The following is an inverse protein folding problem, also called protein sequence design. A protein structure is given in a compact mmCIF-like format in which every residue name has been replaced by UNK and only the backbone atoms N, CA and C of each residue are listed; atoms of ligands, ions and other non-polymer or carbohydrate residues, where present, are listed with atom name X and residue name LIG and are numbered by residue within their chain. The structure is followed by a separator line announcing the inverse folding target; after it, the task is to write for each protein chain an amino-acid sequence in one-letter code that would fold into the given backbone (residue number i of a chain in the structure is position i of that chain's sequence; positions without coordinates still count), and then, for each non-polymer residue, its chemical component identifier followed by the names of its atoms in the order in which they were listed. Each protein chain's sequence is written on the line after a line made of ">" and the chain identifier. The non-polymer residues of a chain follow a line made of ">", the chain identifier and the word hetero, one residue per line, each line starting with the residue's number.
data_IF_820791934334
#
_entry.id   IF_820791934334
#
_cell.length_a   1.000
_cell.length_b   1.000
_cell.length_c   1.000
_cell.angle_alpha   90.00
_cell.angle_beta   90.00
_cell.angle_gamma   90.00
#
_symmetry.space_group_name_H-M   'P 1'
#
loop_
_entity.id
_entity.type
_entity.pdbx_description
1 polymer ?
#
# COMPACT_ATOMS: atom_id res chain seq x y z
N UNK A 1 -14.70 16.88 8.74
CA UNK A 1 -14.81 16.30 7.60
C UNK A 1 -15.22 14.58 7.54
N UNK A 2 -16.04 13.90 7.28
CA UNK A 2 -16.21 12.16 7.52
C UNK A 2 -15.20 11.70 6.69
N UNK A 3 -14.27 10.53 6.87
CA UNK A 3 -13.62 9.84 6.62
C UNK A 3 -14.08 8.71 6.82
N UNK A 4 -14.45 7.53 5.53
CA UNK A 4 -13.75 6.26 5.63
C UNK A 4 -12.30 5.23 5.69
N UNK A 5 -12.25 4.22 6.46
CA UNK A 5 -11.35 3.32 6.03
C UNK A 5 -12.05 2.32 5.51
N UNK A 6 -11.86 1.78 4.06
CA UNK A 6 -12.62 0.63 4.05
C UNK A 6 -11.31 -0.19 3.90
N UNK A 7 -11.14 -1.48 4.75
CA UNK A 7 -10.35 -1.77 5.12
C UNK A 7 -9.41 -1.24 6.12
N UNK A 8 -9.13 -2.17 7.46
CA UNK A 8 -8.33 -1.83 8.67
C UNK A 8 -7.38 -2.47 8.88
N UNK A 9 -6.18 -3.15 7.58
CA UNK A 9 -4.77 -3.53 7.80
C UNK A 9 -3.96 -2.41 8.71
N UNK A 10 -2.38 -2.83 8.23
CA UNK A 10 -1.21 -2.37 8.60
C UNK A 10 -0.93 -0.65 8.58
N UNK A 11 -1.56 -0.17 7.28
CA UNK A 11 -1.73 1.15 6.83
C UNK A 11 -2.55 1.71 7.84
N UNK A 12 -3.88 1.10 7.87
CA UNK A 12 -4.88 2.23 8.78
C UNK A 12 -4.35 2.03 10.15
N UNK A 13 -3.74 0.91 10.44
CA UNK A 13 -3.48 1.08 12.41
C UNK A 13 -2.48 2.27 12.39
N UNK A 14 -1.48 2.68 11.20
CA UNK A 14 -0.59 3.70 10.86
C UNK A 14 -1.39 4.75 11.02
N UNK A 15 -2.59 5.09 9.91
CA UNK A 15 -3.19 6.23 10.12
C UNK A 15 -4.17 7.04 11.15
N UNK A 16 -4.61 5.80 11.88
CA UNK A 16 -4.96 5.85 13.20
C UNK A 16 -4.45 6.55 14.11
N UNK A 17 -2.76 6.28 14.26
CA UNK A 17 -1.82 6.63 15.04
C UNK A 17 -1.39 7.91 15.17
N UNK A 18 -1.46 8.58 14.14
CA UNK A 18 -1.52 9.91 13.41
C UNK A 18 -2.40 10.94 13.28
N UNK A 19 -3.92 10.41 13.61
CA UNK A 19 -5.07 10.95 13.16
C UNK A 19 -5.32 12.06 14.16
N UNK A 20 -4.58 12.20 14.88
CA UNK A 20 -4.55 13.34 16.04
C UNK A 20 -4.38 14.73 14.89
N UNK A 21 -3.28 14.35 14.51
CA UNK A 21 -2.78 15.33 13.96
C UNK A 21 -3.94 16.26 12.16
N UNK A 22 -4.93 15.35 12.66
CA UNK A 22 -6.19 15.92 11.52
C UNK A 22 -7.33 16.20 11.91
N UNK A 23 -8.00 17.36 12.05
CA UNK A 23 -9.11 17.96 12.06
C UNK A 23 -9.88 17.06 11.31
N UNK A 24 -10.28 15.68 11.60
CA UNK A 24 -11.77 15.12 11.33
C UNK A 24 -12.55 14.28 12.45
N UNK A 25 -14.07 15.25 11.61
CA UNK A 25 -15.50 14.92 12.73
C UNK A 25 -15.28 13.54 12.96
N UNK A 26 -14.89 12.76 12.24
CA UNK A 26 -15.35 11.49 12.24
C UNK A 26 -14.67 10.64 11.52
N UNK A 27 -14.36 9.26 12.02
CA UNK A 27 -13.58 8.33 10.88
C UNK A 27 -14.18 7.23 11.31
N UNK A 28 -14.66 6.50 10.33
CA UNK A 28 -15.64 5.34 10.10
C UNK A 28 -14.66 4.34 9.42
N UNK A 29 -14.26 3.39 10.10
CA UNK A 29 -13.49 1.94 10.00
C UNK A 29 -13.84 0.81 10.01
N UNK A 30 -14.17 0.17 8.98
CA UNK A 30 -14.13 -1.26 8.23
C UNK A 30 -13.19 -2.21 8.28
N UNK A 31 -13.72 -3.56 9.01
CA UNK A 31 -12.75 -4.77 8.89
C UNK A 31 -13.97 -5.66 8.90
N UNK A 32 -13.00 -7.14 8.59
CA UNK A 32 -13.96 -8.35 8.95
C UNK A 32 -13.53 -8.50 10.47
N UNK A 33 -12.28 -8.29 11.03
CA UNK A 33 -12.18 -8.36 12.18
C UNK A 33 -12.59 -7.21 13.28
N UNK A 34 -13.30 -7.44 14.62
CA UNK A 34 -13.63 -6.22 15.64
C UNK A 34 -11.92 -5.52 15.89
N UNK A 35 -12.21 -4.38 16.06
CA UNK A 35 -11.17 -3.31 16.49
C UNK A 35 -11.98 -2.67 17.62
N UNK A 36 -10.86 -2.12 18.39
CA UNK A 36 -10.95 -1.49 19.44
C UNK A 36 -10.17 -0.46 19.47
N UNK A 37 -10.29 0.93 18.96
CA UNK A 37 -9.31 2.41 18.94
C UNK A 37 -9.18 3.12 20.23
N UNK A 38 -9.85 3.31 21.23
CA UNK A 38 -10.00 3.92 22.38
C UNK A 38 -10.00 4.92 22.26
N UNK A 39 -10.70 5.79 20.75
CA UNK A 39 -10.68 6.97 20.37
C UNK A 39 -12.02 7.74 19.67
N UNK A 40 -12.63 8.48 20.25
CA UNK A 40 -13.81 8.79 20.20
C UNK A 40 -14.36 8.91 18.91
N UNK A 41 -14.13 9.59 18.25
CA UNK A 41 -14.39 10.03 16.73
C UNK A 41 -14.03 8.98 15.75
N UNK A 42 -13.25 7.91 16.63
CA UNK A 42 -13.45 6.79 15.64
C UNK A 42 -14.54 5.88 15.88
N UNK A 43 -14.75 5.00 14.60
CA UNK A 43 -16.04 3.90 15.21
C UNK A 43 -15.44 3.00 13.68
N UNK A 44 -15.73 2.01 14.53
CA UNK A 44 -15.24 0.75 13.79
C UNK A 44 -16.80 -0.13 13.88
N UNK A 45 -17.10 -0.98 12.25
CA UNK A 45 -18.10 -1.62 12.27
C UNK A 45 -17.15 -2.71 11.34
N UNK A 46 -17.95 -4.17 11.98
CA UNK A 46 -17.30 -5.22 11.43
C UNK A 46 -18.36 -5.24 10.18
N UNK A 47 -17.67 -5.45 9.13
CA UNK A 47 -17.96 -5.75 7.34
C UNK A 47 -17.07 -6.59 6.85
N UNK A 48 -18.05 -7.52 6.23
CA UNK A 48 -17.06 -8.63 4.38
C UNK A 48 -17.76 -7.31 3.45
N UNK A 49 -16.95 -7.09 2.68
CA UNK A 49 -17.25 -6.26 1.92
C UNK A 49 -17.97 -7.71 0.12
N UNK A 50 -17.60 -8.56 0.44
CA UNK A 50 -18.32 -10.29 -0.41
C UNK A 50 -19.56 -10.46 0.26
N UNK A 51 -20.14 -9.88 1.48
CA UNK A 51 -21.48 -10.08 1.70
C UNK A 51 -22.63 -8.81 1.29
N UNK A 52 -23.76 -10.01 0.07
CA UNK A 52 -24.65 -9.22 -0.60
C UNK A 52 -25.79 -8.29 0.31
N UNK A 53 -26.01 -8.54 1.49
CA UNK A 53 -26.61 -8.19 2.72
C UNK A 53 -26.43 -6.71 3.37
N UNK A 54 -24.88 -6.40 2.97
CA UNK A 54 -24.32 -5.59 3.98
C UNK A 54 -24.91 -4.14 3.30
N UNK A 55 -25.00 -3.12 4.19
CA UNK A 55 -25.28 -1.73 4.20
C UNK A 55 -24.54 -0.88 4.07
N UNK A 56 -24.48 0.50 3.73
CA UNK A 56 -23.04 1.17 4.55
C UNK A 56 -24.22 2.94 5.30
N UNK A 57 -25.09 2.54 5.89
CA UNK A 57 -25.99 3.37 6.61
C UNK A 57 -24.92 4.57 7.19
N UNK A 58 -23.86 4.02 8.34
CA UNK A 58 -23.15 4.60 9.08
C UNK A 58 -22.94 6.09 7.90
N UNK A 59 -22.19 5.76 6.94
CA UNK A 59 -21.56 6.78 5.75
C UNK A 59 -22.47 7.49 5.23
N UNK A 60 -23.78 7.89 5.35
CA UNK A 60 -25.06 8.57 4.88
C UNK A 60 -24.43 9.63 5.34
N UNK A 61 -24.55 10.99 3.80
CA UNK A 61 -24.04 12.81 4.16
C UNK A 61 -22.62 12.03 3.28
N UNK A 62 -22.24 13.49 2.89
CA UNK A 62 -20.89 13.60 2.44
C UNK A 62 -19.46 13.22 2.83
N UNK A 63 -18.72 12.33 2.49
CA UNK A 63 -17.67 11.54 3.19
C UNK A 63 -16.26 11.34 1.83
N UNK A 64 -15.32 10.76 2.58
CA UNK A 64 -13.97 10.68 1.63
C UNK A 64 -13.94 9.51 1.90
N UNK A 65 -13.49 8.03 1.45
CA UNK A 65 -12.89 7.18 1.16
C UNK A 65 -11.21 6.86 1.03
N UNK A 66 -11.02 6.11 2.25
CA UNK A 66 -9.80 5.27 1.73
C UNK A 66 -10.10 3.62 1.43
N UNK A 67 -9.72 3.16 0.58
CA UNK A 67 -9.80 1.71 0.24
C UNK A 67 -8.44 1.15 0.25
N UNK A 68 -8.79 -0.07 1.12
CA UNK A 68 -7.02 -0.47 1.18
C UNK A 68 -8.03 -2.26 1.57
N UNK A 69 -8.70 -2.55 1.49
CA UNK A 69 -9.19 -4.27 1.60
C UNK A 69 -8.11 -4.90 0.17
N UNK A 70 -7.49 -5.46 0.68
CA UNK A 70 -7.06 -6.40 -0.35
C UNK A 70 -8.25 -7.33 -1.73
N UNK A 71 -8.07 -7.65 -2.44
CA UNK A 71 -8.72 -8.28 -3.45
C UNK A 71 -8.99 -9.68 -2.83
N UNK A 72 -9.97 -10.17 -3.41
CA UNK A 72 -9.97 -11.95 -3.14
C UNK A 72 -9.08 -12.68 -4.19
N UNK A 73 -8.77 -13.56 -3.70
CA UNK A 73 -8.10 -14.71 -3.70
C UNK A 73 -8.32 -15.60 -4.91
N UNK A 74 -9.62 -15.64 -4.74
CA UNK A 74 -10.12 -16.95 -5.47
C UNK A 74 -10.85 -16.58 -6.76
N UNK A 75 -10.90 -14.85 -7.25
CA UNK A 75 -10.83 -14.21 -8.18
C UNK A 75 -9.82 -13.63 -9.28
N UNK A 76 -10.03 -13.34 -10.45
CA UNK A 76 -9.47 -13.21 -11.27
C UNK A 76 -9.42 -11.24 -11.70
N UNK A 77 -10.55 -10.67 -10.97
CA UNK A 77 -10.36 -9.43 -10.59
C UNK A 77 -10.90 -9.30 -9.16
N UNK A 78 -10.83 -8.10 -9.49
CA UNK A 78 -11.32 -7.59 -7.78
C UNK A 78 -12.70 -7.35 -7.29
N UNK A 79 -13.30 -8.31 -7.39
CA UNK A 79 -15.16 -7.88 -7.01
C UNK A 79 -15.13 -7.67 -5.61
N UNK A 80 -14.43 -7.91 -4.92
CA UNK A 80 -14.86 -7.17 -3.79
C UNK A 80 -15.15 -5.94 -3.48
N UNK A 81 -13.66 -5.12 -4.30
CA UNK A 81 -14.24 -3.43 -4.46
C UNK A 81 -15.46 -3.59 -5.39
N UNK A 82 -15.55 -4.47 -6.16
CA UNK A 82 -16.84 -4.10 -7.43
C UNK A 82 -18.48 -3.86 -6.48
N UNK A 83 -18.26 -5.01 -5.40
CA UNK A 83 -19.11 -4.97 -4.40
C UNK A 83 -19.30 -3.38 -3.47
N UNK A 84 -18.47 -3.61 -2.92
CA UNK A 84 -18.36 -2.10 -2.40
C UNK A 84 -18.70 -1.16 -2.73
N UNK A 85 -18.16 -0.47 -4.04
CA UNK A 85 -18.91 0.04 -4.79
C UNK A 85 -19.98 0.29 -5.81
N UNK A 86 -20.48 -0.80 -5.98
CA UNK A 86 -22.16 -1.03 -5.87
C UNK A 86 -23.10 -0.89 -5.19
N UNK A 87 -22.27 -0.82 -3.61
CA UNK A 87 -23.54 -0.90 -2.43
C UNK A 87 -23.08 1.27 -2.17
N UNK A 88 -22.02 1.55 -2.21
CA UNK A 88 -22.26 3.08 -2.08
C UNK A 88 -22.42 4.06 -3.16
N UNK A 89 -22.86 3.37 -4.49
CA UNK A 89 -23.39 4.31 -5.50
C UNK A 89 -24.32 5.08 -5.28
N UNK A 90 -24.85 5.36 -4.62
CA UNK A 90 -25.98 6.28 -3.58
C UNK A 90 -25.43 6.97 -3.34
N UNK A 91 -24.53 7.03 -2.35
CA UNK A 91 -24.50 7.72 -1.42
C UNK A 91 -23.56 8.88 -2.08
N UNK A 92 -23.48 10.03 -1.15
CA UNK A 92 -22.69 11.51 -1.30
C UNK A 92 -20.94 11.20 -1.12
N UNK A 93 -20.19 10.78 -1.73
CA UNK A 93 -19.05 10.63 -1.96
C UNK A 93 -18.29 11.90 -2.50
N UNK A 94 -16.90 12.16 -1.68
CA UNK A 94 -16.57 13.20 -2.06
C UNK A 94 -15.01 13.04 -2.98
N UNK A 95 -14.67 12.31 -2.10
CA UNK A 95 -13.45 11.45 -2.99
C UNK A 95 -13.10 10.01 -2.94
N UNK A 96 -12.04 9.53 -3.55
CA UNK A 96 -11.56 7.83 -3.16
C UNK A 96 -10.50 8.06 -3.28
N UNK A 97 -9.67 7.74 -2.48
CA UNK A 97 -8.41 7.42 -2.34
C UNK A 97 -8.19 5.68 -2.25
N UNK A 98 -7.65 5.46 -3.27
CA UNK A 98 -7.29 4.01 -3.71
C UNK A 98 -5.83 3.48 -3.27
N UNK A 99 -5.48 2.22 -2.70
CA UNK A 99 -4.15 2.33 -2.49
C UNK A 99 -3.96 0.63 -3.54
N UNK A 100 -3.79 0.91 -4.04
CA UNK A 100 -2.51 -0.04 -4.89
C UNK A 100 -1.26 -0.14 -5.19
N UNK A 101 -0.66 -0.81 -5.81
CA UNK A 101 0.53 -1.55 -5.49
C UNK A 101 1.46 -1.22 -6.75
N UNK A 102 2.73 -1.08 -7.07
CA UNK A 102 4.11 -0.36 -8.02
C UNK A 102 3.60 -1.77 -8.97
N UNK A 103 3.38 -3.48 -8.42
CA UNK A 103 3.16 -4.27 -9.10
C UNK A 103 2.15 -4.57 -10.33
N UNK A 104 1.64 -3.65 -10.40
CA UNK A 104 0.76 -3.48 -11.70
C UNK A 104 1.70 -3.13 -12.92
N UNK A 105 2.69 -2.41 -12.59
CA UNK A 105 3.71 -2.79 -13.93
C UNK A 105 4.46 -3.63 -14.31
N UNK A 106 3.96 -4.52 -13.62
CA UNK A 106 5.55 -6.27 -14.06
C UNK A 106 6.74 -5.13 -13.90
N UNK A 107 7.62 -6.67 -14.56
CA UNK A 107 8.67 -6.46 -15.02
C UNK A 107 9.33 -5.68 -15.93
N UNK A 108 10.02 -4.46 -15.48
CA UNK A 108 10.92 -3.77 -15.88
C UNK A 108 12.14 -3.60 -16.38
N UNK A 109 12.81 -5.03 -15.70
CA UNK A 109 14.37 -5.08 -15.66
C UNK A 109 14.88 -4.16 -15.04
N UNK A 110 14.22 -3.02 -14.27
CA UNK A 110 15.18 -2.30 -12.95
C UNK A 110 14.94 -1.12 -13.81
N UNK A 111 14.30 -1.08 -14.84
CA UNK A 111 14.14 0.37 -15.79
C UNK A 111 13.22 1.47 -15.00
N UNK A 112 13.45 2.68 -14.92
CA UNK A 112 12.56 3.85 -14.25
C UNK A 112 11.07 3.32 -15.24
N UNK A 113 10.16 3.61 -14.39
CA UNK A 113 8.95 3.69 -14.89
C UNK A 113 8.33 5.15 -14.00
N UNK A 114 7.49 5.74 -14.71
CA UNK A 114 6.29 7.04 -14.34
C UNK A 114 5.00 6.41 -14.22
N UNK A 115 4.17 7.17 -13.91
CA UNK A 115 2.85 6.86 -13.82
C UNK A 115 1.66 6.87 -15.15
N UNK A 116 2.71 7.08 -16.54
CA UNK A 116 1.82 7.06 -17.93
C UNK A 116 2.87 5.57 -18.17
N UNK A 117 3.43 4.94 -17.42
CA UNK A 117 4.33 3.50 -17.71
C UNK A 117 3.24 2.75 -18.17
N UNK A 118 3.18 1.61 -19.60
CA UNK A 118 2.17 0.48 -19.57
C UNK A 118 2.38 -0.55 -18.66
N UNK A 119 0.85 -0.44 -18.33
CA UNK A 119 0.53 -1.86 -17.20
C UNK A 119 1.00 -3.07 -17.49
N UNK A 120 2.11 -3.87 -17.28
CA UNK A 120 2.22 -5.33 -17.79
C UNK A 120 2.28 -6.05 -16.65
N UNK A 121 1.45 -6.61 -15.90
CA UNK A 121 1.23 -6.94 -14.86
C UNK A 121 1.16 -8.63 -14.72
N UNK A 122 2.24 -9.39 -13.99
CA UNK A 122 2.68 -10.90 -14.20
C UNK A 122 2.04 -11.50 -13.54
N UNK A 123 1.63 -11.27 -11.79
CA UNK A 123 1.03 -12.04 -10.97
C UNK A 123 -0.26 -11.71 -10.63
N UNK A 124 -1.37 -13.22 -10.41
CA UNK A 124 -2.63 -12.84 -10.16
C UNK A 124 -3.10 -11.64 -9.22
N UNK A 125 -1.98 -11.60 -7.97
CA UNK A 125 -2.51 -10.40 -6.93
C UNK A 125 -2.09 -8.87 -8.21
N UNK A 126 -1.39 -9.16 -8.89
CA UNK A 126 -0.76 -7.58 -9.77
C UNK A 126 -2.38 -7.40 -10.78
N UNK A 127 -2.82 -8.18 -11.14
CA UNK A 127 -3.77 -8.30 -12.19
C UNK A 127 -4.83 -7.97 -11.45
N UNK A 128 -5.31 -8.20 -10.62
CA UNK A 128 -6.58 -8.13 -9.73
C UNK A 128 -6.16 -6.42 -9.35
N UNK A 129 -5.09 -6.17 -8.92
CA UNK A 129 -5.15 -4.76 -8.52
C UNK A 129 -5.03 -3.69 -9.90
N UNK A 130 -5.04 -4.41 -10.99
CA UNK A 130 -5.26 -2.93 -12.05
C UNK A 130 -6.36 -3.39 -12.68
N UNK A 131 -7.46 -4.39 -12.28
CA UNK A 131 -9.03 -4.40 -12.18
C UNK A 131 -9.39 -3.71 -11.35
N UNK A 132 -9.10 -3.63 -9.87
CA UNK A 132 -9.75 -2.71 -9.53
C UNK A 132 -9.39 -1.39 -9.54
N UNK A 133 -7.74 -0.73 -9.92
CA UNK A 133 -7.92 0.57 -10.83
C UNK A 133 -8.55 1.14 -11.22
N UNK A 134 -8.93 0.23 -12.51
CA UNK A 134 -10.20 0.51 -13.63
C UNK A 134 -11.05 0.72 -12.84
N UNK A 135 -11.84 -0.23 -11.94
CA UNK A 135 -13.09 -0.04 -11.52
C UNK A 135 -13.12 1.53 -10.62
N UNK A 136 -12.17 2.15 -10.00
CA UNK A 136 -12.24 2.69 -9.03
C UNK A 136 -12.57 4.18 -10.28
N UNK A 137 -11.34 4.24 -11.61
CA UNK A 137 -11.39 5.00 -12.49
C UNK A 137 -13.01 5.54 -12.67
N UNK A 138 -13.68 4.01 -13.02
CA UNK A 138 -14.94 3.90 -14.32
C UNK A 138 -15.88 4.47 -13.27
N UNK A 139 -15.77 4.03 -11.97
CA UNK A 139 -16.96 4.05 -11.06
C UNK A 139 -17.22 5.69 -11.20
N UNK A 140 -15.71 6.25 -10.30
CA UNK A 140 -15.80 7.41 -10.54
C UNK A 140 -16.16 9.12 -11.46
N UNK A 141 -15.79 8.47 -12.28
CA UNK A 141 -16.19 9.17 -13.83
C UNK A 141 -17.59 8.95 -13.99
N UNK A 142 -18.55 7.73 -13.59
CA UNK A 142 -19.99 7.60 -13.87
C UNK A 142 -20.75 8.25 -13.02
N UNK A 143 -20.32 8.40 -11.56
CA UNK A 143 -20.63 8.90 -10.40
C UNK A 143 -20.54 10.37 -10.02
N UNK A 144 -19.40 11.21 -10.95
CA UNK A 144 -19.17 12.58 -10.47
C UNK A 144 -18.17 12.49 -9.47
N UNK A 145 -17.67 11.33 -9.08
CA UNK A 145 -16.60 11.36 -7.83
C UNK A 145 -15.30 11.62 -8.05
N UNK A 146 -14.65 11.78 -6.99
CA UNK A 146 -13.13 12.29 -7.44
C UNK A 146 -12.48 10.82 -6.96
N UNK A 147 -11.08 10.91 -7.68
CA UNK A 147 -10.56 9.46 -6.96
C UNK A 147 -9.11 10.31 -6.86
N UNK A 148 -8.08 9.13 -6.53
CA UNK A 148 -6.42 8.98 -6.11
C UNK A 148 -6.19 7.61 -6.10
N UNK A 149 -5.09 7.68 -6.56
CA UNK A 149 -4.74 6.02 -6.85
C UNK A 149 -2.84 6.40 -6.92
N UNK A 150 -2.91 5.27 -5.04
CA UNK A 150 -1.79 5.63 -5.14
C UNK A 150 -0.71 4.54 -5.22
N UNK A 151 0.06 3.98 -6.22
CA UNK A 151 1.01 2.70 -6.73
C UNK A 151 1.90 2.56 -5.54
N UNK A 152 1.60 2.09 -4.62
CA UNK A 152 2.51 1.95 -3.60
C UNK A 152 3.58 0.70 -3.16
N UNK A 153 4.84 1.61 -3.59
CA UNK A 153 5.82 0.24 -3.38
C UNK A 153 6.12 -0.72 -2.27
N UNK A 154 6.78 -1.06 -1.67
CA UNK A 154 7.17 -2.15 -0.78
C UNK A 154 6.94 -1.51 0.78
N UNK A 155 6.77 -1.69 1.49
CA UNK A 155 5.71 -1.20 2.91
C UNK A 155 6.70 -1.35 3.95
N UNK A 156 7.02 -0.85 4.42
CA UNK A 156 7.83 -1.19 5.67
C UNK A 156 7.90 -0.12 7.25
N UNK A 157 8.07 -0.79 8.22
CA UNK A 157 7.79 -0.33 9.41
C UNK A 157 7.35 -0.62 10.48
N UNK A 158 7.58 -0.40 11.87
CA UNK A 158 6.96 -0.50 12.93
C UNK A 158 6.35 -2.43 13.03
N UNK A 159 7.18 -3.25 13.35
CA UNK A 159 6.24 -4.69 13.10
C UNK A 159 5.86 -5.41 11.88
N UNK A 160 6.74 -4.90 10.26
CA UNK A 160 6.87 -5.21 9.16
C UNK A 160 8.17 -5.63 8.85
N UNK A 161 9.20 -5.03 9.88
CA UNK A 161 10.69 -5.39 9.16
C UNK A 161 10.84 -7.33 9.87
N UNK A 162 11.50 -7.91 8.71
CA UNK A 162 11.87 -8.94 8.33
C UNK A 162 12.71 -10.07 9.30
N UNK A 163 12.92 -9.12 10.74
CA UNK A 163 13.51 -9.62 11.60
C UNK A 163 13.48 -11.30 12.29
N UNK A 164 12.50 -11.84 12.05
CA UNK A 164 11.89 -13.04 12.30
C UNK A 164 13.05 -14.01 11.70
N UNK A 165 13.00 -13.30 9.96
CA UNK A 165 13.84 -14.27 8.96
C UNK A 165 15.04 -13.99 8.99
N UNK A 166 15.71 -12.88 9.80
CA UNK A 166 17.22 -13.10 10.22
C UNK A 166 17.37 -13.74 11.12
N UNK A 167 16.27 -13.64 12.52
CA UNK A 167 16.89 -14.35 13.25
C UNK A 167 16.96 -15.76 13.22
N UNK A 168 15.99 -16.41 12.15
CA UNK A 168 16.23 -18.28 11.78
C UNK A 168 17.30 -18.18 10.86
N UNK A 169 18.34 -17.49 10.57
CA UNK A 169 18.91 -17.61 9.60
C UNK A 169 18.65 -17.89 8.01
N UNK A 170 16.98 -17.29 7.56
CA UNK A 170 17.21 -17.77 5.96
C UNK A 170 18.31 -16.94 5.42
N UNK A 171 18.58 -17.49 3.86
CA UNK A 171 19.56 -16.86 3.69
C UNK A 171 18.83 -16.03 2.56
N UNK A 172 19.54 -15.17 1.93
CA UNK A 172 19.22 -13.85 1.09
C UNK A 172 20.09 -14.00 -0.16
N UNK A 173 19.81 -13.27 -1.16
CA UNK A 173 20.40 -13.34 -2.47
C UNK A 173 21.62 -12.62 -2.43
N UNK A 174 22.62 -13.06 -3.41
CA UNK A 174 23.61 -12.44 -3.37
C UNK A 174 23.04 -10.54 -3.85
N UNK A 175 24.09 -9.93 -3.47
CA UNK A 175 24.13 -8.79 -4.25
C UNK A 175 24.21 -8.50 -5.92
N UNK A 176 24.73 -9.58 -6.07
CA UNK A 176 25.10 -9.52 -7.96
C UNK A 176 23.69 -9.81 -8.17
N UNK A 177 23.03 -10.51 -7.64
CA UNK A 177 21.46 -11.66 -8.05
C UNK A 177 20.35 -10.79 -7.75
N UNK A 178 20.48 -9.55 -6.84
CA UNK A 178 19.51 -8.75 -6.21
C UNK A 178 19.29 -8.18 -7.07
N UNK A 179 17.82 -8.40 -7.63
CA UNK A 179 16.93 -7.14 -8.18
C UNK A 179 16.67 -5.72 -7.46
N UNK A 180 16.43 -4.70 -8.20
CA UNK A 180 16.01 -3.67 -7.56
C UNK A 180 14.43 -3.79 -7.00
N UNK A 181 14.37 -2.80 -5.71
CA UNK A 181 13.18 -2.78 -5.12
C UNK A 181 12.83 -1.47 -4.77
N UNK A 182 12.16 -1.20 -4.08
CA UNK A 182 11.38 0.39 -3.85
C UNK A 182 11.01 0.31 -2.51
N UNK A 183 11.05 1.53 -1.60
CA UNK A 183 10.44 1.13 -0.45
C UNK A 183 9.79 2.79 -0.22
N UNK A 184 8.27 2.33 1.47
CA UNK A 184 7.86 3.65 1.73
C UNK A 184 8.02 2.89 3.05
N UNK A 185 8.23 4.13 4.02
CA UNK A 185 7.88 3.49 5.57
C UNK A 185 6.57 4.00 5.70
N UNK A 186 5.74 3.05 6.71
CA UNK A 186 4.41 3.07 6.48
C UNK A 186 3.63 4.75 7.17
N UNK A 187 4.55 5.39 8.26
CA UNK A 187 4.03 6.58 8.68
C UNK A 187 4.35 7.56 7.53
N UNK A 188 4.99 7.66 6.60
CA UNK A 188 4.81 8.31 5.11
C UNK A 188 3.68 8.43 4.35
N UNK A 189 3.77 6.74 4.24
CA UNK A 189 2.32 6.50 3.62
C UNK A 189 1.24 6.96 4.25
N UNK A 190 1.02 6.81 5.44
CA UNK A 190 -0.28 6.93 6.06
C UNK A 190 -0.27 8.90 6.37
N UNK A 191 0.53 9.66 6.18
CA UNK A 191 0.59 10.76 5.76
C UNK A 191 0.08 11.65 4.35
N UNK A 192 1.07 10.55 3.36
CA UNK A 192 0.51 11.04 2.34
C UNK A 192 -1.31 10.35 1.86
N UNK A 193 -1.40 9.49 2.57
CA UNK A 193 -2.96 9.16 2.60
C UNK A 193 -3.33 10.32 3.19
N UNK A 194 -3.37 10.51 4.07
CA UNK A 194 -4.31 11.73 5.03
C UNK A 194 -4.38 12.99 4.05
N UNK A 195 -3.34 13.21 3.65
CA UNK A 195 -3.14 14.09 2.92
C UNK A 195 -3.87 14.19 1.50
N UNK A 196 -4.04 13.20 0.89
CA UNK A 196 -4.51 12.88 -0.30
C UNK A 196 -6.45 13.30 -0.06
N UNK A 197 -6.74 13.30 1.28
CA UNK A 197 -8.47 13.31 1.39
C UNK A 197 -8.51 14.92 1.65
N UNK A 198 -7.35 15.89 2.18
CA UNK A 198 -7.92 17.51 2.48
C UNK A 198 -6.88 18.43 1.57
N UNK A 199 -6.46 17.80 0.67
CA UNK A 199 -5.22 18.68 -0.70
C UNK A 199 -6.32 18.85 -1.74
N UNK A 200 -6.42 20.09 -2.40
CA UNK A 200 -7.37 20.04 -3.87
C UNK A 200 -6.77 18.78 -5.46
N UNK A 201 -6.38 17.99 -4.86
CA UNK A 201 -5.32 17.10 -5.83
C UNK A 201 -6.46 15.87 -6.30
N UNK A 202 -6.96 15.74 -7.33
CA UNK A 202 -7.85 14.85 -7.55
C UNK A 202 -7.87 14.32 -8.99
N UNK A 203 -8.21 12.92 -9.17
CA UNK A 203 -8.13 12.31 -10.49
C UNK A 203 -6.71 11.71 -11.50
N UNK A 204 -5.90 11.67 -10.04
CA UNK A 204 -4.44 11.22 -10.43
C UNK A 204 -4.41 9.97 -9.84
N UNK A 205 -3.17 9.98 -10.38
CA UNK A 205 -2.12 8.73 -10.11
C UNK A 205 -0.96 8.82 -9.71
N UNK A 206 -0.42 8.47 -8.76
CA UNK A 206 0.99 8.34 -8.14
C UNK A 206 1.64 7.61 -7.56
N UNK A 207 2.78 7.10 -7.90
CA UNK A 207 3.88 6.11 -7.57
C UNK A 207 4.09 6.37 -6.18
N UNK A 208 4.21 5.92 -5.38
CA UNK A 208 4.30 5.77 -3.67
C UNK A 208 5.69 5.21 -3.23
N UNK A 209 6.70 5.76 -3.02
CA UNK A 209 8.16 5.50 -2.48
C UNK A 209 9.07 6.47 -1.83
N UNK A 210 9.70 6.34 -0.91
CA UNK A 210 10.71 7.21 -0.90
C UNK A 210 11.76 7.84 -1.59
N UNK A 211 11.61 7.76 -2.64
CA UNK A 211 12.55 8.43 -3.94
C UNK A 211 14.02 7.58 -3.74
N UNK A 212 14.17 6.16 -2.97
CA UNK A 212 15.71 5.97 -2.75
C UNK A 212 15.73 4.46 -2.97
N UNK A 213 15.77 4.07 -4.69
CA UNK A 213 15.68 2.65 -5.15
C UNK A 213 16.93 2.15 -4.06
N UNK A 214 16.58 0.47 -3.70
CA UNK A 214 17.26 -0.14 -3.01
C UNK A 214 17.37 -1.78 -3.61
N UNK A 215 18.27 -2.97 -2.85
CA UNK A 215 17.91 -4.32 -3.27
C UNK A 215 17.03 -5.03 -1.75
N UNK A 216 16.66 -6.14 -1.90
CA UNK A 216 15.99 -7.02 -1.21
C UNK A 216 17.07 -7.21 -0.49
N UNK A 217 18.13 -7.57 -0.39
CA UNK A 217 19.59 -7.84 0.05
C UNK A 217 20.33 -6.52 0.59
N UNK A 218 20.45 -5.57 -0.29
CA UNK A 218 20.93 -4.06 0.80
C UNK A 218 19.71 -4.17 2.03
N UNK A 219 18.44 -3.64 1.80
CA UNK A 219 17.57 -4.24 2.68
C UNK A 219 17.75 -4.82 4.55
N UNK A 220 17.84 -6.41 3.53
CA UNK A 220 18.16 -6.51 5.14
C UNK A 220 19.58 -7.00 6.08
N UNK A 221 20.17 -6.68 4.78
CA UNK A 221 21.80 -5.97 5.34
C UNK A 221 21.60 -4.70 6.68
N UNK A 222 21.06 -3.76 5.86
CA UNK A 222 20.79 -2.56 6.41
C UNK A 222 19.85 -2.68 8.07
N UNK A 223 18.94 -3.44 8.20
CA UNK A 223 18.41 -4.13 9.43
C UNK A 223 19.58 -5.06 9.93
N UNK A 224 20.19 -5.56 9.74
CA UNK A 224 21.35 -6.09 10.44
C UNK A 224 22.77 -5.42 10.76
N UNK A 225 22.45 -4.42 10.22
CA UNK A 225 23.70 -3.66 11.09
C UNK A 225 22.98 -2.43 11.93
N UNK A 226 21.45 -1.98 11.69
CA UNK A 226 21.30 -0.53 12.65
C UNK A 226 20.71 -1.88 13.91
N UNK A 227 20.38 -2.97 13.69
CA UNK A 227 20.02 -3.87 14.69
C UNK A 227 21.29 -4.97 15.35
N UNK A 228 22.34 -4.40 15.09
CA UNK A 228 23.91 -5.37 15.28
C UNK A 228 22.91 -7.09 15.56
N UNK A 229 22.80 -7.28 14.51
CA UNK A 229 22.24 -8.90 13.93
C UNK A 229 23.30 -9.23 13.16
N UNK A 230 23.55 -10.75 13.59
CA UNK A 230 24.44 -11.40 12.08
C UNK A 230 23.61 -11.60 10.82
N UNK A 231 24.48 -11.50 9.95
CA UNK A 231 23.96 -10.99 8.63
C UNK A 231 23.66 -12.65 7.96
N UNK A 232 22.52 -12.44 7.32
CA UNK A 232 22.46 -14.30 7.21
C UNK A 232 23.09 -14.52 5.72
N UNK A 233 23.73 -15.70 5.38
CA UNK A 233 24.12 -16.33 4.45
C UNK A 233 23.56 -15.74 2.98
N UNK A 234 24.65 -15.44 2.12
CA UNK A 234 24.27 -14.91 0.65
C UNK A 234 24.49 -16.25 -0.14
N UNK A 235 23.13 -16.24 -1.09
CA UNK A 235 23.36 -17.88 -2.13
C UNK A 235 22.63 -17.30 -3.43
N UNK A 236 23.36 -18.12 -4.32
CA UNK A 236 22.89 -17.27 -5.53
C UNK A 236 21.52 -17.44 -6.04
N UNK A 237 20.97 -17.17 -7.28
CA UNK A 237 19.58 -17.47 -7.53
C UNK A 237 19.16 -18.96 -7.94
N UNK A 238 20.59 -19.30 -8.46
CA UNK A 238 20.16 -20.77 -8.49
C UNK A 238 20.05 -21.91 -7.26
N UNK A 239 20.70 -21.48 -6.06
CA UNK A 239 20.24 -22.06 -5.05
C UNK A 239 19.28 -21.35 -4.13
N UNK A 240 18.89 -20.19 -4.66
CA UNK A 240 17.64 -19.47 -4.55
C UNK A 240 16.30 -20.18 -4.89
N UNK A 241 16.32 -20.84 -6.34
CA UNK A 241 15.07 -21.15 -7.10
C UNK A 241 14.64 -22.72 -6.11
N UNK A 242 15.97 -23.49 -5.18
CA UNK A 242 15.76 -24.98 -4.56
C UNK A 242 14.90 -24.38 -3.06
N UNK A 243 15.54 -23.39 -2.21
CA UNK A 243 15.04 -23.27 -1.05
C UNK A 243 14.15 -22.25 -0.57
N UNK A 244 13.87 -21.41 -1.54
CA UNK A 244 12.83 -20.28 -1.38
C UNK A 244 11.50 -20.93 -2.01
N UNK A 245 10.55 -20.68 -1.06
CA UNK A 245 8.90 -21.09 -1.55
C UNK A 245 8.34 -19.95 -2.83
N UNK A 246 7.84 -20.71 -3.84
CA UNK A 246 7.54 -19.65 -4.88
C UNK A 246 6.33 -18.52 -4.76
N UNK A 247 6.21 -18.52 -3.29
CA UNK A 247 5.82 -16.96 -2.99
C UNK A 247 6.81 -15.67 -2.79
N UNK A 248 7.34 -16.38 -2.04
CA UNK A 248 9.05 -15.87 -1.94
C UNK A 248 9.59 -15.63 -3.13
N UNK A 249 10.25 -16.32 -4.61
CA UNK A 249 10.50 -16.06 -5.74
C UNK A 249 9.90 -15.51 -6.62
N UNK A 250 8.11 -15.12 -6.25
CA UNK A 250 7.62 -14.28 -7.01
C UNK A 250 7.68 -12.66 -6.73
N UNK A 251 8.59 -12.36 -5.54
CA UNK A 251 8.82 -11.12 -5.68
C UNK A 251 10.40 -10.69 -5.48
N UNK A 252 10.87 -12.19 -5.96
CA UNK A 252 12.45 -11.30 -7.15
C UNK A 252 12.28 -11.48 -8.50
N UNK A 253 11.21 -11.91 -9.16
CA UNK A 253 11.08 -12.29 -10.25
C UNK A 253 11.03 -10.51 -11.11
N UNK A 254 10.36 -9.85 -10.41
CA UNK A 254 9.92 -8.76 -11.20
C UNK A 254 10.70 -7.17 -10.47
N UNK A 255 11.66 -6.39 -11.48
CA UNK A 255 12.15 -5.68 -11.00
C UNK A 255 11.65 -3.66 -11.89
N UNK A 256 11.70 -2.92 -11.43
CA UNK A 256 11.32 -1.70 -11.72
C UNK A 256 11.96 -0.45 -10.36
N UNK A 257 12.05 1.04 -11.52
CA UNK A 257 12.54 1.82 -10.04
C UNK A 257 11.65 2.83 -10.20
N UNK A 258 10.51 3.32 -9.34
CA UNK A 258 9.95 4.46 -9.28
C UNK A 258 10.63 5.63 -9.99
N UNK A 259 9.72 6.15 -10.37
CA UNK A 259 9.64 7.70 -10.35
C UNK A 259 8.98 8.58 -9.71
N UNK A 260 9.27 9.32 -8.80
CA UNK A 260 8.18 9.84 -8.20
C UNK A 260 8.16 11.14 -8.07
N UNK A 261 8.76 11.93 -9.11
CA UNK A 261 8.43 13.19 -9.42
C UNK A 261 7.30 14.18 -9.32
N UNK A 262 6.24 13.28 -9.80
CA UNK A 262 5.05 13.80 -9.80
C UNK A 262 4.56 13.65 -8.27
N UNK A 263 4.57 12.76 -7.70
CA UNK A 263 4.40 12.67 -5.90
C UNK A 263 5.18 14.18 -5.04
N UNK A 264 6.21 13.71 -5.49
CA UNK A 264 6.67 15.43 -5.06
C UNK A 264 6.80 16.82 -5.13
N UNK A 265 5.75 16.66 -6.43
CA UNK A 265 5.16 18.25 -6.72
C UNK A 265 4.22 18.60 -6.11
N UNK A 266 3.65 17.55 -5.89
CA UNK A 266 2.02 17.61 -5.20
C UNK A 266 2.20 17.64 -4.02
N UNK A 267 2.67 17.22 -3.26
CA UNK A 267 2.81 16.37 -1.80
C UNK A 267 3.95 16.20 -1.38
N UNK A 268 4.75 17.56 -1.47
CA UNK A 268 6.20 18.08 -1.17
C UNK A 268 6.69 17.83 0.37
N UNK A 269 7.63 18.29 0.92
CA UNK A 269 7.88 17.68 2.09
C UNK A 269 6.81 16.19 2.78
N UNK A 270 6.15 15.33 2.24
CA UNK A 270 5.35 14.50 2.66
C UNK A 270 6.15 13.11 2.53
N UNK A 271 7.35 12.83 2.61
CA UNK A 271 8.33 11.72 2.70
C UNK A 271 9.41 12.30 4.08
N UNK A 272 9.18 11.45 5.12
CA UNK A 272 10.15 12.14 6.34
C UNK A 272 11.51 11.06 5.46
N UNK A 273 11.19 9.97 6.07
CA UNK A 273 12.39 8.61 5.80
C UNK A 273 12.90 8.47 4.26
N UNK A 274 13.83 9.33 4.22
CA UNK A 274 14.04 9.48 2.74
C UNK A 274 15.46 8.52 2.54
N UNK A 275 16.20 8.37 3.92
CA UNK A 275 16.95 7.47 4.52
C UNK A 275 16.28 6.30 4.98
N UNK A 276 16.76 4.98 4.07
CA UNK A 276 15.93 3.65 4.65
C UNK A 276 16.78 3.34 6.05
N UNK A 277 17.90 3.43 6.22
CA UNK A 277 18.45 3.68 8.16
C UNK A 277 17.89 4.18 8.95
N UNK A 278 17.22 5.45 8.64
CA UNK A 278 16.32 6.23 9.66
C UNK A 278 15.14 5.98 9.73
N UNK A 279 14.50 5.19 8.47
CA UNK A 279 13.29 4.31 8.93
C UNK A 279 13.46 3.58 9.96
N UNK A 280 14.71 2.38 9.13
CA UNK A 280 14.73 1.58 10.08
C UNK A 280 14.79 1.18 11.84
N UNK A 281 15.94 2.79 12.09
CA UNK A 281 15.59 3.11 13.07
C UNK A 281 14.14 3.25 13.76
N UNK A 282 13.53 4.13 13.45
CA UNK A 282 12.08 4.50 13.34
C UNK A 282 11.06 2.91 13.69
N UNK A 283 11.55 1.99 13.33
CA UNK A 283 10.76 1.00 13.00
C UNK A 283 11.10 -0.10 14.27
N UNK A 284 12.10 0.22 14.85
CA UNK A 284 12.53 -0.83 15.99
C UNK A 284 11.83 -0.57 17.37
#
# INVERSE_FOLDING_TARGET
>A
MKIVLAGSGYLADSMISISNNYNFDKIIEYSRSKKDRGLDNVRHYTRDFDDDNINFNEIKGKSSIVYMAPPRQDKQADTRLDNFLHKIKKLKIDKITYISTSGVYGDYGGNVVDETSLLKPITDRAKRRVSAEKSIISFCEKTKNKYIIFRVSGIYGPGRLPIDRILKGEPILKSSDAKVTNLIHVEDLARLTWNSLIDGVVNEIFNVSDGNPTTSTDYYLKICKVMNLKSPDQINIEEAKKVFTDKRMSFLNESRVLNIDKLNRYFEGQIKYKNLEDGIKASV
#
